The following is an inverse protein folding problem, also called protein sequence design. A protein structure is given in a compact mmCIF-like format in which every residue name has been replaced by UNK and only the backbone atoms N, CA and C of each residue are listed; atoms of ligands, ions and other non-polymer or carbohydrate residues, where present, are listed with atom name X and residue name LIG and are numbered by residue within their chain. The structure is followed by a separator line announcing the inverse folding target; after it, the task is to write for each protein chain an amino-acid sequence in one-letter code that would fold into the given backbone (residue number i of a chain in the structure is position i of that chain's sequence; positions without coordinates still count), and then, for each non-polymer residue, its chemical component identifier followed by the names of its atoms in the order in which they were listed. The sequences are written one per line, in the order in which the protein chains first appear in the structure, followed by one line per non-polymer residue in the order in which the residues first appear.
data_IF_389108050312
#
_entry.id   IF_389108050312
#
_cell.length_a   1.000
_cell.length_b   1.000
_cell.length_c   1.000
_cell.angle_alpha   90.00
_cell.angle_beta   90.00
_cell.angle_gamma   90.00
#
_symmetry.space_group_name_H-M   'P 1'
#
loop_
_entity.id
_entity.type
_entity.pdbx_description
1 polymer ?
#
# COMPACT_ATOMS: atom_id res chain seq x y z
N UNK A 1 -19.26 1.33 -1.15
CA UNK A 1 -18.85 0.82 -2.49
C UNK A 1 -19.94 0.71 -3.34
N UNK A 2 -19.67 1.14 -4.76
CA UNK A 2 -20.51 1.44 -5.88
C UNK A 2 -20.48 0.04 -6.31
N UNK A 3 -21.07 -0.87 -6.20
CA UNK A 3 -20.83 -2.41 -7.11
C UNK A 3 -21.22 -3.59 -6.07
N UNK A 4 -20.19 -3.36 -4.93
CA UNK A 4 -20.62 -4.74 -4.21
C UNK A 4 -22.01 -4.46 -3.28
N UNK A 5 -22.34 -3.43 -2.89
CA UNK A 5 -23.79 -3.09 -2.60
C UNK A 5 -25.08 -3.51 -4.22
N UNK A 6 -24.87 -3.24 -5.12
CA UNK A 6 -25.87 -3.88 -6.06
C UNK A 6 -25.71 -5.17 -6.56
N UNK A 7 -24.51 -6.12 -6.48
CA UNK A 7 -24.53 -7.35 -6.09
C UNK A 7 -25.23 -8.16 -5.08
N UNK A 8 -25.25 -7.12 -3.82
CA UNK A 8 -25.72 -7.92 -2.57
C UNK A 8 -27.38 -7.77 -2.95
N UNK A 9 -27.82 -6.59 -3.00
CA UNK A 9 -29.28 -6.08 -3.65
C UNK A 9 -29.94 -7.18 -4.45
N UNK A 10 -29.17 -8.55 -4.95
CA UNK A 10 -29.74 -9.13 -5.92
C UNK A 10 -30.18 -10.17 -5.09
N UNK A 11 -29.75 -10.59 -4.08
CA UNK A 11 -30.12 -11.63 -2.89
C UNK A 11 -30.47 -10.87 -1.46
N UNK A 12 -32.55 -11.08 -1.51
CA UNK A 12 -33.06 -9.91 -0.62
C UNK A 12 -32.89 -10.68 0.90
N UNK A 13 -32.62 -11.96 1.11
CA UNK A 13 -32.57 -12.76 2.06
C UNK A 13 -31.16 -12.87 2.86
N UNK A 14 -30.53 -12.31 2.26
CA UNK A 14 -28.58 -12.11 2.67
C UNK A 14 -28.61 -10.58 3.00
N UNK A 15 -29.01 -9.83 1.54
CA UNK A 15 -28.68 -8.55 2.24
C UNK A 15 -29.93 -7.94 3.79
N UNK A 16 -30.89 -8.11 3.54
CA UNK A 16 -31.80 -8.58 4.98
C UNK A 16 -31.01 -8.64 6.24
N UNK A 17 -30.20 -9.42 6.08
CA UNK A 17 -29.43 -10.12 7.37
C UNK A 17 -28.18 -9.25 7.44
N UNK A 18 -27.72 -8.34 6.99
CA UNK A 18 -26.44 -7.62 7.16
C UNK A 18 -27.13 -6.37 7.85
N UNK A 19 -26.49 -6.54 9.21
CA UNK A 19 -26.78 -5.45 10.62
C UNK A 19 -25.50 -4.76 10.61
N UNK A 20 -24.60 -4.51 10.02
CA UNK A 20 -23.24 -3.65 9.92
C UNK A 20 -22.74 -3.64 8.58
N UNK A 21 -21.92 -2.63 8.19
CA UNK A 21 -21.33 -2.34 6.67
C UNK A 21 -20.08 -1.43 7.66
N UNK A 22 -18.75 -1.55 7.21
CA UNK A 22 -17.58 -0.84 7.49
C UNK A 22 -17.16 -0.56 6.45
N UNK A 23 -16.98 0.57 5.56
CA UNK A 23 -15.70 0.62 4.47
C UNK A 23 -14.72 1.27 4.94
N UNK A 24 -13.45 0.57 4.35
CA UNK A 24 -11.92 0.51 4.90
C UNK A 24 -12.08 1.84 3.58
N UNK A 25 -11.48 3.14 4.25
CA UNK A 25 -10.87 4.08 3.35
C UNK A 25 -9.53 4.11 2.69
N UNK A 26 -9.05 4.51 2.24
CA UNK A 26 -7.38 4.69 1.55
C UNK A 26 -7.16 5.37 2.99
N UNK A 27 -5.41 4.86 3.14
CA UNK A 27 -5.00 5.62 4.83
C UNK A 27 -4.58 7.27 3.48
N UNK A 28 -4.78 7.98 4.94
CA UNK A 28 -4.27 9.90 4.81
C UNK A 28 -2.62 9.57 4.37
N UNK A 29 -2.14 10.68 4.07
CA UNK A 29 -0.58 10.67 4.36
C UNK A 29 -0.08 11.00 5.76
N UNK A 30 -0.88 11.00 6.58
CA UNK A 30 0.03 11.42 7.78
C UNK A 30 -0.33 10.02 8.61
N UNK A 31 -1.13 8.69 8.38
CA UNK A 31 -1.34 7.29 8.41
C UNK A 31 -0.45 6.27 7.57
N UNK A 32 -0.27 6.95 6.89
CA UNK A 32 1.22 6.08 6.02
C UNK A 32 2.83 6.38 6.54
N UNK A 33 2.70 7.91 6.50
CA UNK A 33 3.75 8.65 7.51
C UNK A 33 4.53 7.23 8.87
N UNK A 34 3.32 7.46 9.42
CA UNK A 34 2.88 6.35 10.60
C UNK A 34 3.99 5.47 10.58
N UNK A 35 3.04 4.42 9.84
CA UNK A 35 3.65 3.31 9.87
C UNK A 35 5.02 2.79 8.74
N UNK A 36 5.19 4.17 8.48
CA UNK A 36 6.30 3.67 7.62
C UNK A 36 7.82 4.17 8.88
N UNK A 37 7.47 5.34 9.78
CA UNK A 37 8.26 5.36 10.98
C UNK A 37 8.14 4.39 11.53
N UNK A 38 7.44 3.79 11.82
CA UNK A 38 7.05 2.50 12.46
C UNK A 38 7.79 1.23 12.22
N UNK A 39 8.70 1.34 11.27
CA UNK A 39 9.18 0.03 10.38
C UNK A 39 7.92 -0.84 9.72
N UNK A 40 6.79 -0.62 9.23
CA UNK A 40 5.94 -1.85 9.26
C UNK A 40 6.29 -2.41 7.65
N UNK A 41 6.06 -3.41 7.83
CA UNK A 41 6.62 -4.44 6.72
C UNK A 41 5.52 -5.04 6.50
N UNK A 42 5.13 -5.46 5.15
CA UNK A 42 4.30 -6.76 5.16
C UNK A 42 5.01 -8.09 5.34
N UNK A 43 4.10 -9.12 5.71
CA UNK A 43 5.00 -10.42 5.96
C UNK A 43 5.56 -11.25 5.51
N UNK A 44 6.70 -10.91 5.75
CA UNK A 44 8.21 -11.77 5.29
C UNK A 44 9.03 -10.95 4.39
N UNK A 45 8.53 -9.64 4.17
CA UNK A 45 9.19 -8.36 3.88
C UNK A 45 10.20 -7.76 4.59
N UNK A 46 11.72 -8.00 3.98
CA UNK A 46 12.18 -7.18 5.62
C UNK A 46 13.09 -6.07 4.30
N UNK A 47 12.90 -4.81 5.29
CA UNK A 47 13.38 -3.67 4.86
C UNK A 47 14.57 -3.21 5.75
N UNK A 48 15.30 -2.36 5.58
CA UNK A 48 15.82 -1.81 6.47
C UNK A 48 15.66 -0.87 7.23
N UNK A 49 15.81 -1.03 8.66
CA UNK A 49 15.27 0.06 9.92
C UNK A 49 15.88 1.25 10.28
N UNK A 50 16.39 1.84 9.24
CA UNK A 50 16.57 2.73 9.26
C UNK A 50 15.68 3.81 8.60
N UNK A 51 15.79 5.12 9.21
CA UNK A 51 14.57 6.02 9.34
C UNK A 51 14.96 6.26 7.82
N UNK A 52 13.23 6.68 7.03
CA UNK A 52 13.54 6.74 5.62
C UNK A 52 13.38 8.44 5.94
N UNK A 53 14.24 8.83 4.24
CA UNK A 53 14.35 10.76 4.14
C UNK A 53 12.55 10.80 3.86
N UNK A 54 12.44 12.01 4.26
CA UNK A 54 10.85 12.80 4.18
C UNK A 54 10.78 12.47 2.73
N UNK A 55 11.81 13.04 1.75
CA UNK A 55 11.60 13.05 0.41
C UNK A 55 10.82 11.60 -0.22
N UNK A 56 11.65 10.68 0.19
CA UNK A 56 11.41 9.01 -0.29
C UNK A 56 9.69 8.66 0.32
N UNK A 57 9.71 9.54 1.66
CA UNK A 57 8.59 9.25 2.13
C UNK A 57 7.04 9.47 1.20
N UNK A 58 7.30 11.13 0.85
CA UNK A 58 6.22 11.85 -0.25
C UNK A 58 6.43 10.98 -1.11
N UNK A 59 7.00 10.67 -1.84
CA UNK A 59 6.97 9.61 -3.01
C UNK A 59 6.24 8.30 -2.78
N UNK A 60 6.21 7.60 -1.51
CA UNK A 60 5.46 6.51 -1.32
C UNK A 60 4.26 7.06 -1.11
N UNK A 61 3.85 8.02 -0.40
CA UNK A 61 2.50 8.19 -0.17
C UNK A 61 1.49 9.18 -1.55
N UNK A 62 2.40 9.46 -2.50
CA UNK A 62 1.82 10.21 -3.77
C UNK A 62 1.93 8.82 -4.85
N UNK A 63 2.51 7.45 -5.18
CA UNK A 63 2.54 6.34 -5.92
C UNK A 63 1.18 5.50 -5.16
N UNK A 64 1.29 5.45 -3.67
CA UNK A 64 0.06 4.69 -2.94
C UNK A 64 -0.97 5.30 -2.91
N UNK A 65 -1.03 6.77 -3.16
CA UNK A 65 -2.20 6.99 -2.77
C UNK A 65 -3.21 6.63 -1.53
N UNK A 66 -2.56 6.23 -0.48
CA UNK A 66 -3.23 5.89 0.33
C UNK A 66 -3.84 3.97 0.67
N UNK A 67 -3.46 3.63 -0.79
CA UNK A 67 -4.06 2.21 -1.09
C UNK A 67 -3.10 1.29 -0.66
N UNK A 68 -3.92 0.81 0.52
CA UNK A 68 -2.48 -0.18 1.64
C UNK A 68 -2.03 -1.71 0.89
N UNK A 69 -2.97 -2.08 -0.31
CA UNK A 69 -2.99 -2.92 -1.02
C UNK A 69 -1.79 -2.77 -1.86
N UNK A 70 -1.55 -1.40 -2.38
CA UNK A 70 -0.37 -0.90 -3.71
C UNK A 70 0.61 -0.88 -2.61
N UNK A 71 0.71 0.15 -1.65
CA UNK A 71 1.56 0.08 -0.75
C UNK A 71 2.25 -1.53 -0.08
N UNK A 72 1.64 -2.15 0.35
CA UNK A 72 2.14 -3.57 0.67
C UNK A 72 2.85 -3.93 -0.87
N UNK A 73 2.19 -3.81 -2.20
CA UNK A 73 3.09 -4.77 -3.22
C UNK A 73 4.48 -3.79 -3.51
N UNK A 74 3.96 -2.44 -3.65
CA UNK A 74 5.59 -1.31 -3.49
C UNK A 74 6.66 -2.18 -2.19
N UNK A 75 6.32 -1.95 -1.15
CA UNK A 75 7.35 -2.45 -0.03
C UNK A 75 8.05 -3.82 -0.37
N UNK A 76 6.92 -4.70 -0.97
CA UNK A 76 7.86 -5.74 -1.65
C UNK A 76 8.72 -6.44 -2.68
N UNK A 77 8.03 -4.97 -3.59
CA UNK A 77 9.02 -4.81 -4.82
C UNK A 77 10.35 -4.24 -4.28
N UNK A 78 10.55 -3.24 -3.55
CA UNK A 78 11.30 -2.33 -3.01
C UNK A 78 12.66 -3.17 -2.29
N UNK A 79 12.07 -4.23 -1.59
CA UNK A 79 12.92 -5.12 -0.26
C UNK A 79 13.62 -5.97 -1.68
N UNK A 80 13.07 -6.65 -2.73
CA UNK A 80 13.22 -7.05 -4.06
C UNK A 80 14.34 -6.47 -4.86
N UNK A 81 14.07 -5.17 -5.31
CA UNK A 81 15.21 -4.16 -5.95
C UNK A 81 16.74 -4.19 -4.73
N UNK A 82 16.46 -4.32 -3.71
CA UNK A 82 16.91 -3.84 -2.72
C UNK A 82 18.20 -5.31 -2.56
N UNK A 83 18.04 -6.10 -2.89
CA UNK A 83 18.44 -7.49 -2.30
C UNK A 83 18.85 -7.59 -3.97
N UNK A 84 18.28 -7.67 -5.06
CA UNK A 84 18.78 -8.10 -6.49
C UNK A 84 20.54 -6.84 -6.44
N UNK A 85 20.31 -5.62 -6.51
CA UNK A 85 21.47 -5.10 -6.49
C UNK A 85 22.10 -4.85 -5.19
N UNK A 86 22.32 -5.16 -4.32
CA UNK A 86 22.88 -5.24 -2.73
C UNK A 86 22.71 -3.86 -2.01
N UNK A 87 21.65 -3.03 -2.46
CA UNK A 87 21.91 -2.12 -2.00
C UNK A 87 20.95 -1.71 -0.08
N UNK A 88 21.55 -1.23 0.51
CA UNK A 88 21.41 -0.70 1.86
C UNK A 88 20.12 0.14 2.25
N UNK A 89 19.81 0.61 1.63
CA UNK A 89 18.89 1.91 1.62
C UNK A 89 17.87 2.29 0.95
N UNK A 90 16.67 2.58 1.60
CA UNK A 90 16.00 2.82 0.09
C UNK A 90 15.66 4.42 -0.05
N UNK A 91 15.74 4.32 -1.62
CA UNK A 91 16.22 5.89 -1.83
C UNK A 91 14.93 5.99 -2.72
N UNK A 92 14.63 7.40 -3.01
CA UNK A 92 13.43 7.88 -4.06
C UNK A 92 13.46 6.73 -5.54
N UNK A 93 14.97 6.69 -5.87
CA UNK A 93 15.14 5.50 -7.27
C UNK A 93 14.70 4.71 -7.32
N UNK A 94 15.05 3.55 -5.98
CA UNK A 94 14.22 2.25 -5.30
C UNK A 94 13.20 2.52 -5.44
N UNK A 95 11.89 3.70 -5.18
CA UNK A 95 10.94 3.45 -4.71
C UNK A 95 10.39 3.72 -6.06
N UNK A 96 11.22 4.66 -7.44
CA UNK A 96 10.57 5.15 -8.43
C UNK A 96 10.54 3.86 -9.70
N UNK A 97 12.06 2.87 -9.10
CA UNK A 97 12.13 1.72 -10.04
C UNK A 97 11.14 0.95 -9.57
N UNK A 98 10.51 0.23 -8.70
CA UNK A 98 9.91 -0.42 -7.12
C UNK A 98 7.98 -0.01 -8.23
N UNK A 99 8.09 0.94 -8.11
CA UNK A 99 6.70 1.45 -9.10
C UNK A 99 6.74 1.04 -10.29
N UNK A 100 8.00 1.29 -11.42
CA UNK A 100 7.90 0.90 -12.46
C UNK A 100 7.17 -0.46 -13.05
N UNK A 101 7.87 -1.36 -12.07
CA UNK A 101 7.94 -2.86 -12.20
C UNK A 101 6.63 -3.29 -11.52
N UNK A 102 5.50 -2.85 -11.05
CA UNK A 102 4.49 -2.50 -10.59
C UNK A 102 3.59 -2.36 -11.30
N UNK A 103 2.18 -3.66 -12.09
CA UNK A 103 1.53 -3.16 -12.83
C UNK A 103 0.30 -2.74 -12.19
N UNK A 104 0.01 -1.50 -12.26
CA UNK A 104 -0.96 -0.68 -11.57
C UNK A 104 -1.97 -0.64 -12.82
N UNK A 105 -3.14 -0.65 -12.77
CA UNK A 105 -4.28 -0.99 -13.30
C UNK A 105 -4.74 1.06 -12.96
N UNK A 106 -4.46 0.70 -14.65
CA UNK A 106 -4.88 2.37 -14.65
C UNK A 106 -6.57 2.79 -14.13
N UNK A 107 -6.48 4.21 -13.75
CA UNK A 107 -7.81 4.72 -12.76
C UNK A 107 -8.61 4.75 -14.33
#
# INVERSE_FOLDING_TARGET
MPGLEKKLARYPQFYSRIGFVHEFRPLRAPEVSCLLEQHWAPAGVKLPQTPLDPETVAVIIRVTGGNFRLLNRLLTQIERILEINALAEITKAVVEAARESLVIGQV
#
